data_IF_905279686019
#
_entry.id   IF_905279686019
#
_cell.length_a   1.000
_cell.length_b   1.000
_cell.length_c   1.000
_cell.angle_alpha   90.00
_cell.angle_beta   90.00
_cell.angle_gamma   90.00
#
_symmetry.space_group_name_H-M   'P 1'
#
loop_
_entity.id
_entity.type
_entity.pdbx_description
1 polymer ?
#
# COMPACT_ATOMS: atom_id res chain seq x y z
N UNK A 1 -24.83 19.06 8.46
CA UNK A 1 -24.67 18.56 7.68
C UNK A 1 -23.22 18.36 8.31
N UNK A 2 -23.19 16.57 8.44
CA UNK A 2 -21.38 16.63 8.57
C UNK A 2 -20.63 16.16 7.28
N UNK A 3 -19.70 16.90 7.39
CA UNK A 3 -18.51 17.48 6.28
C UNK A 3 -17.87 15.87 6.09
N UNK A 4 -18.65 14.52 5.47
CA UNK A 4 -17.51 13.67 5.41
C UNK A 4 -16.36 14.38 4.69
N UNK A 5 -15.02 13.93 5.01
CA UNK A 5 -13.80 14.72 4.04
C UNK A 5 -13.32 14.00 3.10
N UNK A 6 -13.15 14.44 2.06
CA UNK A 6 -13.08 13.50 0.53
C UNK A 6 -12.45 12.35 0.80
N UNK A 7 -11.10 13.00 1.30
CA UNK A 7 -10.70 11.69 1.67
C UNK A 7 -10.82 10.42 2.15
N UNK A 8 -12.05 10.70 2.91
CA UNK A 8 -12.18 9.31 3.48
C UNK A 8 -13.21 8.70 2.59
N UNK A 9 -14.18 9.27 1.90
CA UNK A 9 -14.45 8.77 1.01
C UNK A 9 -14.09 7.88 -0.07
N UNK A 10 -13.14 8.54 -0.76
CA UNK A 10 -12.37 7.89 -1.66
C UNK A 10 -11.62 6.89 -1.22
N UNK A 11 -10.83 6.79 -0.10
CA UNK A 11 -10.37 5.83 0.90
C UNK A 11 -11.38 4.55 0.85
N UNK A 12 -12.45 4.90 1.45
CA UNK A 12 -14.02 3.98 1.15
C UNK A 12 -14.02 3.86 0.18
N UNK A 13 -14.34 4.23 -1.01
CA UNK A 13 -14.37 3.34 -2.16
C UNK A 13 -13.00 2.48 -2.55
N UNK A 14 -11.94 2.65 -2.56
CA UNK A 14 -10.50 1.83 -2.32
C UNK A 14 -11.22 0.61 -1.53
N UNK A 15 -11.33 0.66 0.07
CA UNK A 15 -11.48 -0.25 0.77
C UNK A 15 -12.76 -0.94 -0.21
N UNK A 16 -13.36 -0.64 -0.42
CA UNK A 16 -14.77 -1.76 -1.24
C UNK A 16 -14.66 -2.46 -2.29
N UNK A 17 -13.46 -1.63 -3.60
CA UNK A 17 -12.60 -2.77 -4.51
C UNK A 17 -12.05 -3.78 -3.77
N UNK A 18 -11.13 -3.22 -2.71
CA UNK A 18 -10.16 -4.42 -2.26
C UNK A 18 -10.59 -5.60 -1.76
N UNK A 19 -11.71 -5.11 -0.42
CA UNK A 19 -12.53 -6.30 -0.19
C UNK A 19 -12.23 -7.57 -0.30
N UNK A 20 -13.04 -7.77 -1.71
CA UNK A 20 -14.00 -8.97 -2.07
C UNK A 20 -12.48 -10.08 -2.48
N UNK A 21 -10.94 -9.32 -2.84
CA UNK A 21 -10.27 -10.40 -2.68
C UNK A 21 -9.25 -10.44 -2.04
N UNK A 22 -9.13 -9.80 -0.83
CA UNK A 22 -8.32 -9.10 0.30
C UNK A 22 -8.85 -10.50 1.59
N UNK A 23 -10.52 -10.28 1.59
CA UNK A 23 -11.21 -10.88 2.43
C UNK A 23 -11.32 -12.69 2.25
N UNK A 24 -11.26 -12.82 1.18
CA UNK A 24 -10.90 -14.18 1.26
C UNK A 24 -9.65 -14.74 0.95
N UNK A 25 -8.32 -14.47 1.04
CA UNK A 25 -7.04 -14.14 1.41
C UNK A 25 -7.00 -14.25 3.11
N UNK A 26 -8.19 -14.07 3.89
CA UNK A 26 -7.27 -14.04 5.26
C UNK A 26 -7.54 -12.93 6.00
N UNK A 27 -7.02 -11.64 5.04
CA UNK A 27 -7.45 -10.22 5.09
C UNK A 27 -8.67 -9.74 6.21
N UNK A 28 -8.57 -8.99 7.68
CA UNK A 28 -9.53 -8.61 8.00
C UNK A 28 -9.29 -7.20 7.74
N UNK A 29 -10.32 -6.79 7.29
CA UNK A 29 -10.41 -5.11 7.25
C UNK A 29 -10.69 -4.19 8.78
N UNK A 30 -9.77 -2.64 8.94
CA UNK A 30 -9.67 -2.11 10.15
C UNK A 30 -9.66 -1.12 9.57
N UNK A 31 -10.69 -0.48 9.94
CA UNK A 31 -10.62 1.33 9.67
C UNK A 31 -9.66 2.07 10.18
N UNK A 32 -9.34 2.75 9.67
CA UNK A 32 -7.79 3.19 10.58
C UNK A 32 -8.58 5.07 10.82
N UNK A 33 -7.52 6.16 10.78
CA UNK A 33 -7.53 7.06 11.50
C UNK A 33 -8.03 8.53 10.19
N UNK A 34 -8.93 9.37 10.23
CA UNK A 34 -9.03 10.73 9.47
C UNK A 34 -8.35 11.94 10.53
N UNK A 35 -7.60 12.73 10.11
CA UNK A 35 -7.03 13.63 10.75
C UNK A 35 -6.21 14.73 9.72
N UNK A 36 -5.37 15.88 10.44
CA UNK A 36 -4.82 16.44 9.46
C UNK A 36 -3.86 16.57 10.00
N UNK A 37 -2.53 16.41 9.08
CA UNK A 37 -1.09 16.56 9.52
C UNK A 37 -0.16 17.34 9.00
N UNK A 38 0.76 17.89 9.27
CA UNK A 38 2.05 18.72 8.25
C UNK A 38 1.78 18.92 7.31
N UNK A 39 1.49 17.46 6.38
CA UNK A 39 1.02 17.36 4.97
C UNK A 39 -1.00 17.54 4.82
N UNK A 40 -1.42 18.36 5.59
CA UNK A 40 -2.56 18.28 4.77
C UNK A 40 -3.51 17.60 5.89
N UNK A 41 -5.20 17.41 5.32
CA UNK A 41 -5.87 16.30 5.47
C UNK A 41 -5.33 14.55 5.06
N UNK A 42 -6.02 13.40 5.74
CA UNK A 42 -5.18 12.16 5.17
C UNK A 42 -6.67 11.29 5.92
N UNK A 43 -6.51 10.46 4.91
CA UNK A 43 -7.33 9.19 6.17
C UNK A 43 -6.65 8.03 5.48
N UNK A 44 -7.21 7.16 7.27
CA UNK A 44 -6.19 5.77 6.90
C UNK A 44 -7.09 4.62 6.58
N UNK A 45 -6.28 3.40 6.21
CA UNK A 45 -6.86 2.13 6.69
C UNK A 45 -6.10 0.95 6.61
N UNK A 46 -6.01 -0.19 7.10
CA UNK A 46 -5.39 -1.55 7.17
C UNK A 46 -5.94 -2.64 7.41
N UNK A 47 -5.67 -3.22 5.88
CA UNK A 47 -6.10 -4.88 6.12
C UNK A 47 -4.71 -5.65 6.81
N UNK A 48 -5.35 -6.62 7.70
CA UNK A 48 -4.40 -7.69 8.37
C UNK A 48 -4.87 -8.41 8.49
N UNK A 49 -3.68 -9.67 8.27
CA UNK A 49 -3.59 -11.11 8.28
C UNK A 49 -2.66 -11.62 9.53
N UNK A 50 -2.96 -12.24 10.04
CA UNK A 50 -1.87 -12.53 11.18
C UNK A 50 -1.31 -11.44 11.72
N UNK A 51 0.44 -11.33 11.85
CA UNK A 51 1.07 -10.57 11.53
C UNK A 51 1.47 -9.26 10.31
N UNK A 52 1.06 -9.84 9.38
CA UNK A 52 1.05 -9.08 8.01
C UNK A 52 -0.09 -7.64 8.05
N UNK A 53 0.64 -6.30 7.64
CA UNK A 53 -0.51 -5.79 7.72
C UNK A 53 -0.18 -4.75 6.33
N UNK A 54 -1.34 -4.61 5.79
CA UNK A 54 -1.49 -3.60 4.47
C UNK A 54 -2.14 -2.28 4.54
N UNK A 55 -1.62 -1.55 4.92
CA UNK A 55 -1.80 0.19 5.04
C UNK A 55 -2.15 1.00 3.52
N UNK A 56 -3.04 1.61 3.71
CA UNK A 56 -3.34 2.63 2.82
C UNK A 56 -3.62 3.82 3.32
N UNK A 57 -3.05 4.77 2.40
CA UNK A 57 -3.08 6.10 2.87
C UNK A 57 -3.63 6.98 1.73
N UNK A 58 -4.74 8.07 1.96
CA UNK A 58 -5.27 9.03 1.25
C UNK A 58 -5.01 10.05 1.79
N UNK A 59 -4.54 11.07 0.47
CA UNK A 59 -4.45 13.00 0.61
C UNK A 59 -4.64 13.05 -0.06
N UNK A 60 -5.18 15.03 -0.23
CA UNK A 60 -5.52 15.63 -1.26
C UNK A 60 -6.68 15.27 -1.84
N UNK A 61 -8.11 15.27 -0.62
CA UNK A 61 -9.07 14.41 -0.76
C UNK A 61 -9.53 13.15 -1.92
N UNK A 62 -8.64 12.97 -3.32
CA UNK A 62 -8.84 11.89 -4.38
C UNK A 62 -7.53 11.27 -4.59
N UNK A 63 -6.16 11.32 -3.71
CA UNK A 63 -5.03 10.62 -4.07
C UNK A 63 -4.20 9.31 -2.93
N UNK A 64 -4.15 8.40 -3.59
CA UNK A 64 -3.96 7.27 -2.98
C UNK A 64 -2.48 7.80 -2.80
N UNK A 65 -1.97 7.14 -1.54
CA UNK A 65 -0.48 7.10 -1.27
C UNK A 65 0.04 6.13 -1.56
N UNK A 66 1.62 5.87 -1.04
CA UNK A 66 1.76 4.58 -1.13
C UNK A 66 1.60 3.59 -0.17
N UNK A 67 0.94 2.61 -0.94
CA UNK A 67 0.43 1.42 -0.24
C UNK A 67 1.84 0.83 0.82
N UNK A 68 1.78 0.46 2.58
CA UNK A 68 2.98 0.34 2.80
C UNK A 68 2.12 -1.06 3.84
N UNK A 69 3.05 -2.09 3.56
CA UNK A 69 2.82 -3.61 4.07
C UNK A 69 4.23 -3.89 4.99
N UNK A 70 3.55 -4.56 5.98
CA UNK A 70 4.43 -4.05 7.90
C UNK A 70 4.49 -5.82 8.15
N UNK A 71 5.12 -6.05 8.68
CA UNK A 71 5.82 -7.67 8.92
C UNK A 71 6.23 -7.90 10.28
N UNK A 72 6.39 -7.87 11.44
CA UNK A 72 6.84 -7.58 12.47
C UNK A 72 7.74 -6.48 12.83
N UNK A 73 8.75 -6.15 12.68
CA UNK A 73 9.79 -4.89 12.11
C UNK A 73 10.35 -4.92 11.00
N UNK A 74 9.28 -5.34 10.31
CA UNK A 74 9.58 -5.12 8.89
C UNK A 74 8.65 -4.37 8.25
N UNK A 75 9.13 -3.26 7.18
CA UNK A 75 8.69 -1.96 6.65
C UNK A 75 9.08 -2.46 5.37
N UNK A 76 7.71 -2.31 4.32
CA UNK A 76 8.09 -2.20 2.95
C UNK A 76 7.06 -0.94 2.05
N UNK A 77 7.18 -0.10 1.28
CA UNK A 77 6.57 0.38 -0.01
C UNK A 77 6.65 -0.27 -0.90
N UNK A 78 5.33 -0.28 -1.83
CA UNK A 78 4.65 -0.92 -2.76
C UNK A 78 5.19 -1.32 -3.60
N UNK A 79 6.19 -0.22 -4.31
CA UNK A 79 6.81 -0.36 -5.21
C UNK A 79 8.30 -0.80 -4.51
N UNK A 80 8.93 -0.85 -3.57
CA UNK A 80 10.03 -1.59 -3.41
C UNK A 80 9.67 -3.13 -2.75
N UNK A 81 8.94 -3.44 -2.38
CA UNK A 81 8.51 -4.63 -2.53
C UNK A 81 8.50 -5.62 -3.13
N UNK A 82 7.17 -4.80 -4.59
CA UNK A 82 7.47 -5.80 -5.70
C UNK A 82 8.81 -5.83 -6.45
N UNK A 83 9.93 -4.68 -6.25
CA UNK A 83 11.12 -4.86 -6.85
C UNK A 83 12.00 -6.04 -5.82
N UNK A 84 12.01 -5.78 -4.47
CA UNK A 84 12.13 -6.93 -3.97
C UNK A 84 11.55 -8.45 -4.14
N UNK A 85 10.58 -8.70 -4.83
CA UNK A 85 10.08 -9.59 -4.95
C UNK A 85 10.23 -10.15 -6.73
N UNK A 86 11.41 -9.20 -7.43
CA UNK A 86 11.89 -9.06 -8.72
C UNK A 86 10.45 -9.35 -9.92
N UNK A 87 9.48 -8.29 -9.30
CA UNK A 87 8.53 -8.65 -10.13
C UNK A 87 8.32 -6.60 -10.89
N UNK A 88 8.77 -6.20 -10.37
CA UNK A 88 9.03 -4.43 -11.00
C UNK A 88 8.10 -4.51 -12.74
N UNK A 89 8.40 -5.31 -13.39
CA UNK A 89 8.17 -4.93 -14.55
C UNK A 89 6.51 -5.71 -14.93
N UNK A 90 5.76 -5.81 -13.78
CA UNK A 90 4.72 -6.11 -13.65
C UNK A 90 3.71 -5.45 -12.56
N UNK A 91 4.23 -4.18 -12.57
CA UNK A 91 3.37 -3.26 -11.48
C UNK A 91 2.77 -2.62 -12.08
N UNK A 92 1.89 -2.35 -11.50
CA UNK A 92 0.25 -1.89 -12.19
C UNK A 92 0.05 -0.23 -11.58
N UNK A 93 0.78 -0.11 -10.30
CA UNK A 93 0.69 0.81 -9.34
C UNK A 93 1.71 1.65 -9.55
N UNK A 94 1.90 2.85 -9.91
CA UNK A 94 3.77 3.65 -10.03
C UNK A 94 3.75 4.79 -8.81
N UNK A 95 4.82 5.28 -8.83
CA UNK A 95 5.11 6.37 -8.57
C UNK A 95 4.41 7.67 -9.17
N UNK A 96 3.67 8.27 -8.37
CA UNK A 96 2.71 9.69 -9.01
C UNK A 96 3.75 10.82 -8.59
N UNK A 97 3.42 11.97 -8.92
CA UNK A 97 3.63 12.82 -8.72
C UNK A 97 3.63 13.59 -6.79
N UNK A 98 4.16 14.04 -6.42
CA UNK A 98 4.92 14.20 -5.14
C UNK A 98 4.91 12.45 -4.27
N UNK A 99 3.89 12.80 -3.43
CA UNK A 99 3.72 11.21 -2.50
C UNK A 99 2.86 10.10 -3.24
N UNK A 100 2.01 11.16 -4.28
CA UNK A 100 0.98 10.04 -4.85
C UNK A 100 1.39 8.69 -5.77
N UNK A 101 0.06 7.49 -5.44
CA UNK A 101 0.69 6.50 -6.55
C UNK A 101 -0.38 7.10 -7.64
N UNK A 102 -0.30 6.41 -8.84
CA UNK A 102 -1.35 5.92 -9.96
C UNK A 102 -1.11 4.96 -10.47
N UNK A 103 -1.92 4.84 -11.38
CA UNK A 103 -2.12 3.46 -12.46
C UNK A 103 -1.22 3.98 -13.52
N UNK A 104 -0.40 3.43 -13.91
CA UNK A 104 0.69 3.24 -14.86
C UNK A 104 0.19 3.74 -16.68
N UNK A 105 -1.42 3.23 -16.82
CA UNK A 105 -2.21 3.81 -17.77
C UNK A 105 -2.74 4.63 -17.60
N UNK A 106 -2.87 5.15 -16.19
CA UNK A 106 -3.80 6.52 -16.03
C UNK A 106 -5.49 6.38 -15.94
N UNK A 107 -5.58 5.04 -15.47
CA UNK A 107 -6.87 4.52 -14.70
C UNK A 107 -6.78 5.30 -13.08
N UNK A 108 -8.00 4.15 -12.66
CA UNK A 108 -7.77 4.73 -10.99
C UNK A 108 -6.61 4.03 -10.26
N UNK A 109 -6.11 4.45 -9.29
CA UNK A 109 -4.96 3.50 -8.20
C UNK A 109 -5.69 2.71 -7.74
N UNK A 110 -6.90 2.67 -7.32
CA UNK A 110 -7.49 1.31 -6.60
C UNK A 110 -7.62 -0.07 -7.52
N UNK A 111 -7.35 0.76 -8.94
CA UNK A 111 -7.87 -0.55 -10.10
C UNK A 111 -6.47 -0.95 -10.27
N UNK A 112 -5.01 -0.17 -10.56
CA UNK A 112 -3.94 -0.64 -10.63
C UNK A 112 -3.83 -1.53 -9.17
N UNK A 113 -4.03 -0.78 -7.74
CA UNK A 113 -3.53 -1.60 -6.61
C UNK A 113 -3.95 -2.90 -6.49
N UNK A 114 -5.38 -2.87 -7.02
CA UNK A 114 -6.11 -4.46 -7.16
C UNK A 114 -5.26 -5.40 -7.97
N UNK A 115 -5.08 -4.98 -9.40
CA UNK A 115 -4.12 -5.82 -10.42
C UNK A 115 -3.11 -6.33 -9.55
N UNK A 116 -2.10 -5.11 -8.80
CA UNK A 116 -0.87 -5.46 -8.38
C UNK A 116 -1.02 -6.74 -7.40
N UNK A 117 -1.91 -6.31 -6.46
CA UNK A 117 -2.13 -7.99 -5.24
C UNK A 117 -2.71 -9.22 -5.69
N UNK A 118 -3.69 -8.71 -6.92
CA UNK A 118 -3.89 -10.38 -7.65
C UNK A 118 -2.59 -10.93 -8.32
N UNK A 119 -1.94 -10.08 -9.02
CA UNK A 119 -1.07 -10.75 -10.18
C UNK A 119 0.40 -11.14 -9.30
N UNK A 120 0.94 -9.60 -8.32
CA UNK A 120 1.82 -10.37 -7.84
C UNK A 120 1.85 -10.58 -6.31
N UNK A 121 1.39 -9.73 -5.47
CA UNK A 121 1.20 -9.52 -3.73
C UNK A 121 0.91 -11.07 -3.48
N UNK A 122 -0.17 -11.26 -3.63
CA UNK A 122 -1.05 -12.68 -2.91
C UNK A 122 -0.68 -13.88 -3.63
N UNK A 123 -0.08 -14.25 -5.02
CA UNK A 123 0.37 -15.12 -5.61
C UNK A 123 2.04 -15.36 -5.22
N UNK A 124 2.43 -14.26 -4.84
CA UNK A 124 3.68 -14.43 -4.19
C UNK A 124 3.67 -14.91 -2.48
N UNK A 125 2.54 -14.24 -1.86
CA UNK A 125 2.33 -14.32 -0.26
C UNK A 125 2.05 -16.13 0.24
N UNK A 126 1.48 -16.35 -0.68
CA UNK A 126 0.74 -18.06 -1.06
C UNK A 126 1.66 -19.11 -1.33
N UNK A 127 2.49 -18.86 -2.12
CA UNK A 127 3.87 -19.48 -2.57
C UNK A 127 4.43 -19.40 -1.74
N UNK A 128 5.22 -18.32 -0.66
CA UNK A 128 6.21 -18.53 0.17
C UNK A 128 6.04 -17.46 0.95
N UNK A 129 5.06 -17.55 2.05
CA UNK A 129 5.23 -16.60 3.16
C UNK A 129 6.53 -16.21 3.59
N UNK A 130 7.71 -17.20 4.47
CA UNK A 130 8.74 -17.01 4.33
C UNK A 130 9.42 -16.00 3.37
N UNK A 131 9.36 -15.89 2.03
CA UNK A 131 10.24 -15.48 1.15
C UNK A 131 9.55 -14.14 0.92
N UNK A 132 8.22 -14.52 1.47
CA UNK A 132 7.35 -12.80 1.22
C UNK A 132 8.01 -11.69 2.23
N UNK A 133 7.91 -12.75 3.38
CA UNK A 133 8.54 -11.42 4.58
C UNK A 133 10.41 -11.37 4.51
N UNK A 134 10.49 -12.03 3.76
CA UNK A 134 12.16 -12.18 3.48
C UNK A 134 12.48 -10.83 2.78
N UNK A 135 11.19 -10.53 1.72
CA UNK A 135 10.70 -9.60 0.60
C UNK A 135 11.42 -8.27 1.54
N UNK A 136 9.91 -8.17 2.46
CA UNK A 136 9.31 -7.09 3.13
C UNK A 136 10.72 -6.43 3.86
N UNK A 137 11.21 -7.54 4.69
CA UNK A 137 13.02 -6.94 5.33
C UNK A 137 14.51 -6.61 4.32
N UNK A 138 14.06 -7.51 3.10
CA UNK A 138 15.12 -6.86 1.89
C UNK A 138 14.96 -5.11 1.62
N UNK A 139 13.33 -5.08 1.34
CA UNK A 139 12.79 -3.43 1.04
C UNK A 139 13.19 -2.67 2.19
N UNK A 140 12.65 -3.04 3.03
CA UNK A 140 12.96 -2.27 4.26
C UNK A 140 14.32 -1.84 4.77
N UNK A 141 15.38 -2.54 4.37
CA UNK A 141 17.28 -2.42 4.13
C UNK A 141 17.36 -0.99 3.41
N UNK A 142 17.04 -1.91 2.18
CA UNK A 142 17.42 -0.85 1.08
C UNK A 142 16.74 0.69 1.48
N UNK A 143 16.02 0.89 2.13
CA UNK A 143 14.97 2.59 2.38
C UNK A 143 15.86 2.97 3.37
N UNK A 144 16.37 2.05 4.59
CA UNK A 144 17.34 2.65 5.25
C UNK A 144 18.51 3.15 4.95
N UNK A 145 19.34 2.28 4.42
CA UNK A 145 20.78 2.42 3.50
C UNK A 145 20.58 3.79 2.39
N UNK A 146 19.34 4.20 1.96
CA UNK A 146 18.56 5.29 1.16
C UNK A 146 18.84 6.40 1.81
N UNK A 147 18.39 6.63 3.31
CA UNK A 147 18.33 7.43 4.68
C UNK A 147 19.70 8.03 4.95
N UNK A 148 20.04 6.87 4.89
CA UNK A 148 21.58 7.13 5.64
C UNK A 148 22.41 7.65 5.01
N UNK A 149 22.49 7.07 3.62
CA UNK A 149 23.46 7.76 2.51
C UNK A 149 23.07 9.25 1.88
N UNK A 150 22.00 10.27 2.53
CA UNK A 150 21.47 11.49 2.55
C UNK A 150 22.22 12.54 3.51
N UNK A 151 22.50 11.18 4.61
CA UNK A 151 22.63 11.97 5.71
C UNK A 151 24.46 12.09 5.79
N UNK A 152 25.09 11.80 5.03
CA UNK A 152 26.86 12.03 4.94
C UNK A 152 27.58 12.82 3.88
#
# INVERSE_FOLDING_TARGET
MSHQSSEREFLRYGVLKLRPILAPAGFMYFSGEVAVSSGGPFATATFRRRNLEIGLIVRDRDSLGCPSYFEGDGYAGHSDLIEALGMKGKAHLVPGDQVAYRSADGGDPFDALLADLQEVILPALERSHAAFSSAIVRAHAKWLDQLHGYTA
#
